data_IF_829273466282
#
_entry.id   IF_829273466282
#
_cell.length_a   1.000
_cell.length_b   1.000
_cell.length_c   1.000
_cell.angle_alpha   90.00
_cell.angle_beta   90.00
_cell.angle_gamma   90.00
#
_symmetry.space_group_name_H-M   'P 1'
#
loop_
_entity.id
_entity.type
_entity.pdbx_description
1 polymer ?
#
# COMPACT_ATOMS: atom_id res chain seq x y z
N UNK A 1 16.66 -17.24 -41.70
CA UNK A 1 16.05 -18.15 -40.78
C UNK A 1 16.17 -17.52 -39.56
N UNK A 2 15.11 -16.81 -38.92
CA UNK A 2 14.75 -16.50 -37.88
C UNK A 2 14.37 -16.80 -36.64
N UNK A 3 15.66 -17.11 -35.93
CA UNK A 3 15.76 -18.13 -34.85
C UNK A 3 14.25 -17.28 -33.79
N UNK A 4 13.29 -18.22 -33.76
CA UNK A 4 12.02 -17.93 -32.79
C UNK A 4 12.78 -18.34 -31.50
N UNK A 5 13.10 -17.09 -30.67
CA UNK A 5 13.26 -17.52 -29.33
C UNK A 5 12.15 -17.92 -28.33
N UNK A 6 12.11 -19.13 -27.56
CA UNK A 6 11.16 -19.60 -27.20
C UNK A 6 10.24 -18.44 -25.99
N UNK A 7 10.68 -17.74 -26.38
CA UNK A 7 10.06 -16.24 -25.36
C UNK A 7 8.58 -16.01 -25.31
N UNK A 8 7.53 -16.48 -26.60
CA UNK A 8 6.57 -15.83 -27.03
C UNK A 8 5.77 -16.43 -26.19
N UNK A 9 6.11 -17.68 -25.06
CA UNK A 9 5.07 -18.07 -24.08
C UNK A 9 5.16 -17.77 -22.97
N UNK A 10 5.93 -16.88 -22.71
CA UNK A 10 5.83 -15.82 -21.52
C UNK A 10 5.37 -14.47 -21.55
N UNK A 11 4.82 -14.35 -22.98
CA UNK A 11 4.30 -13.37 -23.42
C UNK A 11 3.15 -13.17 -22.54
N UNK A 12 2.98 -11.88 -21.99
CA UNK A 12 1.44 -11.63 -20.76
C UNK A 12 0.42 -11.33 -21.69
N UNK A 13 -0.69 -12.02 -21.73
CA UNK A 13 -1.89 -11.56 -22.11
C UNK A 13 -2.13 -10.17 -22.24
N UNK A 14 -2.83 -9.50 -22.73
CA UNK A 14 -3.58 -8.21 -22.24
C UNK A 14 -4.12 -7.71 -21.02
N UNK A 15 -4.90 -9.28 -20.46
CA UNK A 15 -5.39 -9.36 -19.57
C UNK A 15 -4.43 -9.84 -18.32
N UNK A 16 -3.48 -10.21 -18.68
CA UNK A 16 -2.74 -9.96 -17.33
C UNK A 16 -1.71 -8.48 -17.16
N UNK A 17 -1.36 -7.78 -18.65
CA UNK A 17 -0.67 -6.56 -18.41
C UNK A 17 -1.84 -5.60 -17.75
N UNK A 18 -2.90 -5.54 -17.75
CA UNK A 18 -4.18 -4.76 -17.09
C UNK A 18 -3.85 -5.11 -15.78
N UNK A 19 -3.67 -5.94 -15.30
CA UNK A 19 -3.67 -6.41 -14.08
C UNK A 19 -2.30 -6.77 -13.16
N UNK A 20 -1.24 -6.49 -14.21
CA UNK A 20 -0.06 -6.18 -13.95
C UNK A 20 0.33 -4.28 -13.70
N UNK A 21 -0.38 -3.33 -14.38
CA UNK A 21 -0.63 -1.90 -14.35
C UNK A 21 -1.01 -1.79 -12.54
N UNK A 22 -2.54 -2.42 -12.52
CA UNK A 22 -2.52 -2.64 -10.87
C UNK A 22 -2.37 -3.04 -9.82
N UNK A 23 -1.62 -4.09 -9.80
CA UNK A 23 -0.26 -4.42 -9.38
C UNK A 23 0.29 -3.57 -9.04
N UNK A 24 1.08 -3.02 -9.53
CA UNK A 24 2.01 -2.07 -10.02
C UNK A 24 1.53 -0.31 -9.39
N UNK A 25 0.65 -0.30 -9.11
CA UNK A 25 0.01 0.84 -8.35
C UNK A 25 -0.93 0.47 -6.98
N UNK A 26 -0.56 -0.63 -6.77
CA UNK A 26 -1.04 -1.24 -5.34
C UNK A 26 0.17 -0.92 -4.58
N UNK A 27 1.25 -1.89 -5.42
CA UNK A 27 2.92 -1.76 -4.58
C UNK A 27 3.18 -0.58 -4.00
N UNK A 28 2.78 0.72 -4.93
CA UNK A 28 3.16 1.52 -4.60
C UNK A 28 3.01 2.43 -3.06
N UNK A 29 1.87 1.78 -2.73
CA UNK A 29 1.39 2.11 -1.56
C UNK A 29 2.34 1.84 -0.36
N UNK A 30 2.99 0.76 -0.44
CA UNK A 30 4.01 0.55 0.25
C UNK A 30 5.39 0.85 0.18
N UNK A 31 5.43 1.87 -0.87
CA UNK A 31 7.06 2.35 -1.44
C UNK A 31 7.39 2.88 0.19
N UNK A 32 6.68 4.15 0.43
CA UNK A 32 7.60 4.66 1.58
C UNK A 32 7.66 3.79 3.19
N UNK A 33 6.89 2.98 3.04
CA UNK A 33 7.56 2.27 4.20
C UNK A 33 8.96 1.52 4.34
N UNK A 34 8.44 0.65 2.67
CA UNK A 34 9.28 -0.12 2.08
C UNK A 34 11.17 0.54 1.95
N UNK A 35 10.73 1.52 1.65
CA UNK A 35 12.18 2.64 1.73
C UNK A 35 12.49 3.34 3.48
N UNK A 36 11.62 2.77 4.09
CA UNK A 36 12.11 3.80 5.45
C UNK A 36 13.21 2.28 6.29
N UNK A 37 12.35 0.93 5.97
CA UNK A 37 13.00 -0.16 6.49
C UNK A 37 14.18 -0.67 5.60
N UNK A 38 14.38 -0.51 4.56
CA UNK A 38 15.45 -0.66 3.83
C UNK A 38 16.43 0.08 4.39
N UNK A 39 16.72 0.84 5.06
CA UNK A 39 17.73 1.89 5.36
C UNK A 39 18.61 0.75 6.44
N UNK A 40 19.95 0.89 6.14
CA UNK A 40 20.62 0.10 7.63
C UNK A 40 20.24 0.38 9.06
N UNK A 41 19.49 2.18 9.51
CA UNK A 41 19.69 1.96 10.71
C UNK A 41 18.48 1.94 11.20
N UNK A 42 17.90 1.54 12.34
CA UNK A 42 16.19 0.77 12.93
C UNK A 42 15.62 2.06 12.87
N UNK A 43 14.30 2.23 12.08
CA UNK A 43 13.14 3.23 11.88
C UNK A 43 13.21 3.35 13.42
N UNK A 44 12.66 4.55 13.44
CA UNK A 44 11.94 5.62 14.62
C UNK A 44 10.74 5.10 14.74
N UNK A 45 9.61 4.98 15.50
CA UNK A 45 8.64 4.94 16.28
C UNK A 45 7.57 5.74 14.92
N UNK A 46 8.21 7.36 15.89
CA UNK A 46 7.56 8.72 14.88
C UNK A 46 7.95 8.28 13.34
N UNK A 47 8.31 8.18 12.65
CA UNK A 47 8.84 8.00 11.54
C UNK A 47 7.63 7.13 10.22
N UNK A 48 7.87 5.84 11.28
CA UNK A 48 7.02 4.43 10.79
C UNK A 48 5.65 4.75 11.64
N UNK A 49 5.08 5.44 12.32
CA UNK A 49 4.00 5.23 12.88
C UNK A 49 2.78 6.05 12.11
N UNK A 50 3.46 7.49 11.06
CA UNK A 50 2.39 8.29 10.15
C UNK A 50 2.12 7.14 9.04
N UNK A 51 2.99 6.61 8.69
CA UNK A 51 3.07 6.05 7.24
C UNK A 51 2.49 4.65 7.04
N UNK A 52 2.40 3.66 8.62
CA UNK A 52 1.60 2.95 8.70
C UNK A 52 0.04 3.21 8.84
N UNK A 53 -0.29 4.19 9.54
CA UNK A 53 -1.43 5.01 9.68
C UNK A 53 -2.24 5.05 8.21
N UNK A 54 -1.49 5.99 6.92
CA UNK A 54 -1.30 5.93 5.62
C UNK A 54 -1.80 5.26 4.78
N UNK A 55 -0.58 3.85 5.21
CA UNK A 55 -1.08 2.92 4.64
C UNK A 55 -2.81 1.91 4.99
N UNK A 56 -3.18 2.17 6.14
CA UNK A 56 -4.20 1.27 6.22
C UNK A 56 -4.96 2.04 6.03
N UNK A 57 -5.14 3.40 6.20
CA UNK A 57 -6.54 4.34 5.07
C UNK A 57 -6.35 4.26 3.66
N UNK A 58 -5.54 3.83 2.90
CA UNK A 58 -5.27 3.66 1.48
C UNK A 58 -5.75 2.11 1.14
N UNK A 59 -5.73 1.29 2.09
CA UNK A 59 -5.97 -0.46 2.21
C UNK A 59 -6.96 -0.47 2.57
N UNK A 60 -8.00 0.67 3.38
CA UNK A 60 -9.27 0.64 3.52
C UNK A 60 -9.88 1.56 2.24
N UNK A 61 -9.25 2.40 1.81
CA UNK A 61 -10.20 2.82 0.47
C UNK A 61 -9.69 2.00 -1.09
N UNK A 62 -9.19 1.16 -0.91
CA UNK A 62 -8.83 0.24 -1.42
C UNK A 62 -10.12 -1.19 -1.50
N UNK A 63 -10.09 -1.32 -0.33
CA UNK A 63 -10.93 -2.41 0.02
C UNK A 63 -12.69 -1.96 -0.22
N UNK A 64 -12.88 -1.03 0.25
CA UNK A 64 -14.17 -0.26 -0.39
C UNK A 64 -14.83 0.28 -1.48
N UNK A 65 -13.86 0.04 -2.59
CA UNK A 65 -13.19 0.47 -4.01
C UNK A 65 -14.02 1.63 -4.50
N UNK A 66 -13.77 2.83 -3.28
CA UNK A 66 -13.93 4.21 -2.86
C UNK A 66 -12.61 4.87 -3.53
N UNK A 67 -13.06 5.50 -4.31
CA UNK A 67 -11.75 6.39 -5.25
C UNK A 67 -10.93 7.23 -4.14
N UNK A 68 -9.50 7.05 -4.62
CA UNK A 68 -8.87 7.31 -2.88
C UNK A 68 -8.93 8.90 -2.99
N UNK A 69 -9.22 9.80 -2.08
CA UNK A 69 -9.08 11.24 -2.28
C UNK A 69 -8.04 11.76 -3.08
N UNK A 70 -7.33 11.22 -3.40
CA UNK A 70 -6.10 11.64 -4.40
C UNK A 70 -6.25 10.29 -5.82
N UNK A 71 -6.64 10.21 -6.52
CA UNK A 71 -6.85 10.27 -7.80
C UNK A 71 -5.27 10.31 -8.27
N UNK A 72 -4.35 9.25 -8.54
CA UNK A 72 -3.35 9.10 -8.50
C UNK A 72 -3.06 9.11 -9.89
N UNK A 73 -3.88 9.97 -11.13
CA UNK A 73 -3.87 10.75 -12.03
C UNK A 73 -5.29 11.88 -12.08
N UNK A 74 -4.31 13.00 -12.13
CA UNK A 74 -5.82 14.12 -12.23
C UNK A 74 -6.85 13.82 -13.44
N UNK A 75 -7.07 12.46 -13.49
CA UNK A 75 -7.61 12.48 -15.08
C UNK A 75 -9.16 11.87 -14.64
N UNK A 76 -10.66 12.18 -14.85
CA UNK A 76 -11.52 12.03 -14.90
C UNK A 76 -11.66 10.55 -15.38
N UNK A 77 -11.49 9.47 -15.02
CA UNK A 77 -11.73 8.32 -15.77
C UNK A 77 -12.47 7.56 -15.61
N UNK A 78 -13.41 6.57 -16.09
CA UNK A 78 -14.52 5.92 -15.95
C UNK A 78 -14.05 4.98 -14.88
N UNK A 79 -14.08 4.70 -13.61
CA UNK A 79 -13.08 3.84 -12.77
C UNK A 79 -14.09 2.64 -12.82
N UNK A 80 -12.89 1.99 -13.46
CA UNK A 80 -13.37 0.13 -13.69
C UNK A 80 -12.88 0.15 -12.17
N UNK A 81 -13.96 -1.10 -11.77
CA UNK A 81 -14.17 -2.14 -10.75
C UNK A 81 -12.51 -2.30 -10.40
N UNK A 82 -11.80 -2.20 -8.89
CA UNK A 82 -10.71 -2.57 -8.86
C UNK A 82 -11.41 -4.11 -8.95
N UNK A 83 -10.20 -4.66 -9.63
CA UNK A 83 -9.83 -6.55 -9.84
C UNK A 83 -10.14 -6.95 -8.34
N UNK A 84 -11.52 -7.86 -8.05
CA UNK A 84 -11.11 -8.27 -6.24
C UNK A 84 -10.17 -9.26 -5.87
N UNK A 85 -9.34 -9.34 -6.55
CA UNK A 85 -8.04 -10.26 -6.04
C UNK A 85 -7.31 -9.10 -5.16
N UNK A 86 -7.40 -7.49 -5.49
CA UNK A 86 -6.97 -6.56 -4.49
C UNK A 86 -7.63 -6.24 -3.68
N UNK A 87 -9.10 -6.51 -4.08
CA UNK A 87 -9.89 -6.40 -2.25
C UNK A 87 -9.59 -7.14 -1.04
N UNK A 88 -9.51 -8.56 -1.87
CA UNK A 88 -9.09 -9.78 -1.17
C UNK A 88 -7.75 -9.57 -0.62
N UNK A 89 -6.79 -8.99 -0.78
CA UNK A 89 -5.11 -8.53 -0.36
C UNK A 89 -5.85 -7.93 0.63
N UNK A 90 -5.90 -6.65 -0.20
CA UNK A 90 -6.32 -5.31 1.15
C UNK A 90 -7.07 -5.41 2.48
N UNK A 91 -8.13 -6.51 2.23
CA UNK A 91 -8.84 -7.34 3.72
C UNK A 91 -7.69 -7.94 4.22
N UNK A 92 -7.13 -8.51 4.01
CA UNK A 92 -6.19 -9.44 4.13
C UNK A 92 -5.01 -9.12 4.95
N UNK A 93 -4.41 -7.91 4.58
CA UNK A 93 -3.56 -6.52 4.78
C UNK A 93 -4.22 -5.81 6.33
N UNK A 94 -5.12 -5.19 5.90
CA UNK A 94 -6.04 -4.98 7.39
C UNK A 94 -5.69 -5.82 8.26
N UNK A 95 -6.33 -7.31 8.35
CA UNK A 95 -6.67 -8.14 9.46
C UNK A 95 -4.88 -8.13 10.20
N UNK A 96 -4.14 -7.80 9.33
CA UNK A 96 -2.66 -7.81 9.97
C UNK A 96 -2.39 -7.11 10.56
N UNK A 97 -2.98 -5.78 10.13
CA UNK A 97 -2.86 -4.37 11.00
C UNK A 97 -3.71 -4.33 12.15
N UNK A 98 -4.76 -5.19 12.56
CA UNK A 98 -5.84 -4.79 13.57
C UNK A 98 -5.03 -6.23 14.54
N UNK A 99 -4.56 -7.32 13.97
CA UNK A 99 -4.02 -8.00 14.90
C UNK A 99 -2.84 -7.74 16.17
N UNK A 100 -1.65 -7.06 14.90
CA UNK A 100 -0.41 -6.00 15.27
C UNK A 100 -0.70 -4.90 16.08
N UNK A 101 -2.26 -3.32 15.66
CA UNK A 101 -1.98 -2.87 16.71
C UNK A 101 -2.39 -2.69 18.35
N UNK A 102 -2.53 -3.45 18.90
CA UNK A 102 -2.41 -3.82 20.40
C UNK A 102 -1.05 -3.72 20.95
N UNK A 103 -0.14 -4.30 20.16
CA UNK A 103 1.55 -4.10 20.33
C UNK A 103 1.56 -2.71 20.26
N UNK A 104 1.44 -1.61 19.50
CA UNK A 104 2.13 -0.33 19.22
C UNK A 104 1.53 0.40 20.34
N UNK A 105 0.47 -0.16 20.98
CA UNK A 105 -0.42 0.56 22.01
C UNK A 105 0.41 0.51 23.31
N UNK A 106 0.78 -1.29 23.30
CA UNK A 106 1.00 -1.54 24.79
C UNK A 106 2.38 -1.15 25.59
N UNK A 107 3.12 -0.02 24.57
CA UNK A 107 4.12 0.95 25.05
C UNK A 107 4.04 2.73 25.29
N UNK A 108 3.38 2.87 26.66
CA UNK A 108 3.21 4.06 26.92
C UNK A 108 3.62 4.92 26.19
N UNK A 109 5.24 4.88 26.17
CA UNK A 109 5.84 6.14 25.09
C UNK A 109 5.62 6.33 23.97
N UNK A 110 4.99 5.26 23.11
CA UNK A 110 4.60 4.96 21.66
C UNK A 110 3.42 6.46 21.48
N UNK A 111 2.47 5.98 22.52
CA UNK A 111 1.52 7.25 22.89
C UNK A 111 1.60 8.40 22.81
N UNK A 112 2.65 8.51 23.76
CA UNK A 112 3.25 10.28 24.50
C UNK A 112 3.67 10.89 23.41
N UNK A 113 4.73 9.87 22.15
CA UNK A 113 5.60 10.46 21.43
C UNK A 113 4.42 10.76 19.76
N UNK A 114 4.04 9.76 19.76
CA UNK A 114 2.84 10.03 18.61
C UNK A 114 1.72 11.23 19.08
N UNK A 115 1.54 11.64 20.18
CA UNK A 115 0.32 12.31 20.41
C UNK A 115 1.40 13.82 20.21
N UNK A 116 2.16 13.78 20.78
CA UNK A 116 3.35 15.00 20.93
C UNK A 116 3.54 15.49 19.37
N UNK A 117 4.22 14.26 18.68
CA UNK A 117 4.10 14.86 17.40
C UNK A 117 3.24 15.30 16.57
N UNK A 118 2.00 14.95 17.06
CA UNK A 118 0.47 15.20 16.22
C UNK A 118 0.26 16.93 16.62
N UNK A 119 0.80 17.50 18.02
CA UNK A 119 0.74 18.40 18.25
C UNK A 119 1.61 19.90 17.44
N UNK A 120 2.51 19.19 17.54
CA UNK A 120 3.63 19.66 17.03
C UNK A 120 3.57 20.07 15.39
N UNK A 121 3.02 19.28 14.82
CA UNK A 121 3.00 19.42 13.39
C UNK A 121 1.08 20.53 12.47
N UNK A 122 0.38 20.45 13.58
CA UNK A 122 -0.83 20.72 13.61
C UNK A 122 -0.88 22.45 13.27
#
# INVERSE_FOLDING_TARGET
MTSTSGLGSYALSPLQWDLLHDLIEVLKLFESLTDLFSKPDVPLIVDVYPLLTKLERSLKALWDDTPPPMSLSGQEIDHEPTDPVFRVAAQASLFMVEKYRPLLNECDYYSISIRTFHVFIG
#
